data_IF_847936128098
#
_entry.id   IF_847936128098
#
_cell.length_a   1.000
_cell.length_b   1.000
_cell.length_c   1.000
_cell.angle_alpha   90.00
_cell.angle_beta   90.00
_cell.angle_gamma   90.00
#
_symmetry.space_group_name_H-M   'P 1'
#
loop_
_entity.id
_entity.type
_entity.pdbx_description
1 polymer ?
#
# COMPACT_ATOMS: atom_id res chain seq x y z
N UNK A 1 24.82 -20.92 -16.70
CA UNK A 1 23.72 -21.99 -16.31
C UNK A 1 22.73 -20.59 -15.62
N UNK A 2 21.91 -19.72 -16.70
CA UNK A 2 21.51 -18.86 -16.10
C UNK A 2 19.83 -19.26 -15.65
N UNK A 3 19.11 -18.92 -14.77
CA UNK A 3 18.15 -18.85 -14.14
C UNK A 3 17.34 -18.10 -14.79
N UNK A 4 16.45 -18.71 -15.69
CA UNK A 4 15.64 -17.61 -16.21
C UNK A 4 14.50 -16.59 -15.35
N UNK A 5 14.94 -15.62 -15.18
CA UNK A 5 13.76 -14.87 -14.32
C UNK A 5 12.39 -14.71 -15.43
N UNK A 6 11.30 -15.73 -14.86
CA UNK A 6 9.88 -15.66 -15.23
C UNK A 6 9.33 -14.23 -15.52
N UNK A 7 9.82 -13.39 -16.16
CA UNK A 7 8.81 -11.90 -16.17
C UNK A 7 7.78 -12.01 -16.56
N UNK A 8 6.81 -12.48 -15.58
CA UNK A 8 5.02 -12.71 -15.55
C UNK A 8 5.29 -11.10 -15.43
N UNK A 9 4.75 -10.72 -16.42
CA UNK A 9 3.64 -9.12 -16.94
C UNK A 9 2.93 -9.35 -16.57
N UNK A 10 2.72 -9.27 -14.90
CA UNK A 10 0.98 -8.83 -14.44
C UNK A 10 0.58 -7.93 -15.44
N UNK A 11 -0.71 -7.83 -16.19
CA UNK A 11 -0.97 -6.71 -16.47
C UNK A 11 -1.61 -5.98 -15.41
N UNK A 12 -0.70 -4.85 -15.37
CA UNK A 12 -0.68 -4.13 -14.09
C UNK A 12 -2.04 -3.45 -14.18
N UNK A 13 -3.12 -3.57 -13.80
CA UNK A 13 -4.47 -2.74 -14.15
C UNK A 13 -4.39 -1.23 -13.90
N UNK A 14 -4.43 -0.03 -14.91
CA UNK A 14 -4.45 1.23 -14.57
C UNK A 14 -5.48 1.61 -13.57
N UNK A 15 -5.54 2.24 -12.91
CA UNK A 15 -6.57 2.86 -11.97
C UNK A 15 -6.99 4.02 -12.28
N UNK A 16 -8.19 4.10 -12.41
CA UNK A 16 -8.89 5.91 -12.30
C UNK A 16 -8.17 6.39 -10.98
N UNK A 17 -8.56 7.87 -11.53
CA UNK A 17 -8.48 9.01 -10.21
C UNK A 17 -9.58 8.22 -8.95
N UNK A 18 -10.88 7.59 -8.77
CA UNK A 18 -12.20 7.44 -8.15
C UNK A 18 -11.60 6.15 -7.97
N UNK A 19 -11.31 5.27 -8.16
CA UNK A 19 -10.83 3.77 -8.50
C UNK A 19 -9.15 3.90 -7.01
N UNK A 20 -8.49 4.71 -7.52
CA UNK A 20 -7.46 4.85 -6.74
C UNK A 20 -7.81 5.64 -5.07
N UNK A 21 -8.53 6.47 -4.99
CA UNK A 21 -9.25 6.98 -3.91
C UNK A 21 -10.00 6.29 -2.94
N UNK A 22 -11.16 5.41 -3.66
CA UNK A 22 -11.63 4.26 -2.82
C UNK A 22 -10.78 3.10 -2.34
N UNK A 23 -9.90 2.82 -2.99
CA UNK A 23 -8.51 1.80 -2.52
C UNK A 23 -7.73 2.50 -1.51
N UNK A 24 -7.33 3.90 -1.51
CA UNK A 24 -6.73 4.34 -0.95
C UNK A 24 -7.26 4.35 0.87
N UNK A 25 -8.79 4.54 0.62
CA UNK A 25 -9.48 4.83 1.87
C UNK A 25 -9.81 3.24 2.51
N UNK A 26 -9.96 2.13 1.54
CA UNK A 26 -10.18 1.20 2.06
C UNK A 26 -9.01 0.53 2.75
N UNK A 27 -7.95 0.82 1.91
CA UNK A 27 -6.74 0.12 2.92
C UNK A 27 -6.42 0.41 4.08
N UNK A 28 -6.66 1.91 4.01
CA UNK A 28 -6.59 2.96 5.58
C UNK A 28 -7.56 2.70 6.46
N UNK A 29 -9.18 2.09 6.17
CA UNK A 29 -9.73 1.47 6.74
C UNK A 29 -9.52 0.12 6.95
N UNK A 30 -8.94 -0.55 6.56
CA UNK A 30 -8.46 -2.03 7.28
C UNK A 30 -7.42 -1.82 7.99
N UNK A 31 -6.42 -1.22 7.68
CA UNK A 31 -6.05 -0.65 9.12
C UNK A 31 -6.44 -0.31 10.36
N UNK A 32 -7.41 0.03 10.15
CA UNK A 32 -8.43 0.47 11.46
C UNK A 32 -9.51 -0.28 12.17
N UNK A 33 -9.31 -1.27 11.69
CA UNK A 33 -10.03 -2.77 11.74
C UNK A 33 -9.67 -3.87 12.05
N UNK A 34 -7.96 -4.29 12.12
CA UNK A 34 -7.22 -4.87 12.00
C UNK A 34 -7.25 -5.43 13.08
N UNK A 35 -7.50 -7.04 13.44
CA UNK A 35 -7.71 -7.44 15.26
C UNK A 35 -5.76 -7.11 15.49
N UNK A 36 -5.10 -7.12 14.99
CA UNK A 36 -3.79 -7.03 15.56
C UNK A 36 -2.94 -5.96 15.74
N UNK A 37 -3.99 -4.71 15.13
CA UNK A 37 -3.42 -2.97 15.29
C UNK A 37 -4.35 -2.34 16.46
N UNK A 38 -3.39 -2.40 17.24
CA UNK A 38 -4.01 -0.69 18.35
C UNK A 38 -4.46 0.65 17.56
N UNK A 39 -3.78 0.89 17.19
CA UNK A 39 -3.93 2.13 16.34
C UNK A 39 -3.47 1.93 14.60
N UNK A 40 -4.49 1.95 14.12
CA UNK A 40 -4.89 1.89 12.39
C UNK A 40 -4.00 3.49 11.88
N UNK A 41 -3.87 3.22 10.40
CA UNK A 41 -3.52 4.73 10.16
C UNK A 41 -4.51 5.88 10.01
N UNK A 42 -4.32 7.06 10.33
CA UNK A 42 -5.23 8.17 10.47
C UNK A 42 -5.45 8.83 9.22
N UNK A 43 -6.29 9.88 9.35
CA UNK A 43 -6.52 10.68 7.94
C UNK A 43 -5.07 11.21 7.39
N UNK A 44 -4.20 11.47 7.77
CA UNK A 44 -2.86 12.13 7.55
C UNK A 44 -2.21 11.06 7.10
N UNK A 45 -2.39 9.70 7.24
CA UNK A 45 -1.82 8.78 6.61
C UNK A 45 -2.74 8.33 5.35
N UNK A 46 -3.55 8.46 5.13
CA UNK A 46 -4.35 8.21 4.11
C UNK A 46 -4.00 9.50 2.54
N UNK A 47 -3.46 10.93 3.35
CA UNK A 47 -3.21 12.00 2.29
C UNK A 47 -1.89 11.98 2.24
N UNK A 48 -0.52 11.44 3.25
CA UNK A 48 0.72 10.56 2.95
C UNK A 48 0.32 9.45 1.59
N UNK A 49 0.07 8.51 1.58
CA UNK A 49 -0.28 7.66 0.82
C UNK A 49 -0.64 8.31 -0.79
N UNK A 50 -1.47 9.48 -0.52
CA UNK A 50 -1.97 9.67 -2.09
C UNK A 50 -0.91 10.32 -2.63
N UNK A 51 -0.07 10.89 -1.81
CA UNK A 51 0.50 12.19 -2.06
C UNK A 51 2.09 11.41 -2.55
N UNK A 52 2.55 10.01 -1.60
CA UNK A 52 3.37 9.52 -2.28
C UNK A 52 3.18 8.60 -3.35
N UNK A 53 2.01 8.08 -3.58
CA UNK A 53 1.84 7.33 -4.77
C UNK A 53 1.69 8.21 -6.21
N UNK A 54 1.15 9.18 -5.88
CA UNK A 54 1.43 10.62 -7.22
C UNK A 54 2.69 11.01 -7.37
N UNK A 55 3.15 11.17 -6.17
CA UNK A 55 4.97 11.06 -6.71
C UNK A 55 5.88 10.27 -7.24
N UNK A 56 4.96 8.76 -7.02
CA UNK A 56 5.81 7.57 -7.13
C UNK A 56 5.69 7.52 -8.62
N UNK A 57 4.43 7.84 -9.61
CA UNK A 57 4.10 7.80 -10.69
C UNK A 57 4.49 8.46 -11.55
N UNK A 58 4.92 10.04 -11.20
CA UNK A 58 5.72 11.42 -12.19
C UNK A 58 6.76 10.81 -11.98
N UNK A 59 7.46 10.52 -11.03
CA UNK A 59 8.61 9.71 -11.44
C UNK A 59 9.11 8.79 -11.49
N UNK A 60 8.54 8.05 -12.17
CA UNK A 60 8.64 6.55 -13.27
C UNK A 60 7.97 7.13 -14.09
N UNK A 61 7.54 8.25 -14.31
CA UNK A 61 6.59 8.18 -15.86
C UNK A 61 5.45 7.09 -16.18
N UNK A 62 5.07 6.40 -14.95
CA UNK A 62 4.17 5.78 -15.46
C UNK A 62 2.14 6.36 -15.28
N UNK A 63 1.83 5.24 -15.29
CA UNK A 63 0.35 5.67 -14.77
C UNK A 63 -0.02 4.91 -13.42
N UNK A 64 -0.89 5.41 -13.03
CA UNK A 64 -1.65 5.18 -11.35
C UNK A 64 -1.84 3.18 -11.71
N UNK A 65 -1.84 2.25 -11.11
CA UNK A 65 -1.91 0.75 -11.05
C UNK A 65 -1.95 0.13 -9.95
N UNK A 66 -2.18 -1.09 -9.51
CA UNK A 66 -1.89 -1.61 -8.93
C UNK A 66 -0.93 -1.73 -7.51
N UNK A 67 -0.06 -2.27 -8.83
CA UNK A 67 1.65 -1.83 -8.15
C UNK A 67 1.93 -1.23 -7.65
N UNK A 68 1.64 0.05 -8.26
CA UNK A 68 2.22 1.42 -7.87
C UNK A 68 1.50 1.59 -6.75
N UNK A 69 0.35 1.57 -6.19
CA UNK A 69 -0.48 1.74 -5.29
C UNK A 69 0.03 1.12 -3.72
N UNK A 70 0.72 -0.49 -4.16
CA UNK A 70 0.81 -1.68 -3.23
C UNK A 70 2.54 -1.43 -2.23
N UNK A 71 3.31 -0.89 -3.50
CA UNK A 71 4.57 -0.29 -3.37
C UNK A 71 4.49 1.07 -2.71
N UNK A 72 3.89 2.20 -2.57
CA UNK A 72 3.26 3.44 -2.27
C UNK A 72 2.91 2.83 -0.90
N UNK A 73 2.11 1.82 -0.30
CA UNK A 73 1.57 1.55 0.55
C UNK A 73 2.44 1.08 1.74
N UNK A 74 3.42 0.33 0.99
CA UNK A 74 4.56 -0.24 1.88
C UNK A 74 5.17 0.61 2.78
N UNK A 75 5.71 1.99 1.54
CA UNK A 75 6.29 3.06 2.20
C UNK A 75 5.83 4.17 3.17
N UNK A 76 4.36 4.03 2.95
CA UNK A 76 3.91 4.96 3.63
C UNK A 76 3.49 4.42 4.87
N UNK A 77 2.58 3.53 5.21
CA UNK A 77 2.07 2.87 6.00
C UNK A 77 2.35 2.27 7.18
N UNK A 78 3.70 1.36 7.21
CA UNK A 78 3.85 0.68 8.27
C UNK A 78 4.01 1.37 9.50
N UNK A 79 5.48 2.54 9.36
CA UNK A 79 5.34 3.66 10.02
C UNK A 79 4.58 4.15 11.27
N UNK A 80 2.79 4.07 10.17
CA UNK A 80 1.72 4.79 11.14
C UNK A 80 0.75 4.35 11.58
N UNK A 81 1.07 2.34 11.55
CA UNK A 81 -0.07 1.33 12.33
C UNK A 81 0.77 1.47 13.72
N UNK A 82 0.53 1.05 14.70
CA UNK A 82 1.16 0.39 15.52
C UNK A 82 0.06 -0.98 16.55
N UNK A 83 0.53 -1.94 16.29
CA UNK A 83 0.53 -3.22 16.03
C UNK A 83 0.25 -3.70 18.01
N UNK A 84 -0.59 -4.55 18.54
CA UNK A 84 -0.51 -5.07 19.40
C UNK A 84 1.00 -5.69 20.25
N UNK A 85 1.04 -5.30 21.42
CA UNK A 85 1.82 -6.13 22.05
C UNK A 85 2.06 -8.27 21.80
N UNK A 86 3.07 -8.66 21.73
CA UNK A 86 3.00 -10.21 21.53
C UNK A 86 2.50 -10.41 19.91
N UNK A 87 2.20 -9.67 18.99
CA UNK A 87 1.69 -9.77 17.71
C UNK A 87 2.98 -10.63 17.36
N UNK A 88 2.96 -11.74 15.97
CA UNK A 88 3.95 -12.02 15.00
C UNK A 88 4.24 -11.70 14.47
N UNK A 89 3.22 -10.94 13.57
CA UNK A 89 2.89 -10.30 11.97
C UNK A 89 3.87 -9.07 12.43
N UNK A 90 4.61 -9.00 11.71
CA UNK A 90 5.05 -7.55 11.25
C UNK A 90 3.94 -6.26 11.01
N UNK A 91 3.96 -5.39 10.49
CA UNK A 91 3.37 -3.89 10.44
C UNK A 91 2.92 -4.21 8.64
N UNK A 92 4.08 -4.54 8.19
CA UNK A 92 4.38 -4.91 6.47
C UNK A 92 3.62 -6.33 6.61
N UNK A 93 3.68 -7.38 6.42
CA UNK A 93 2.45 -7.91 6.46
C UNK A 93 1.30 -8.40 6.89
N UNK A 94 0.60 -7.06 7.63
CA UNK A 94 -0.41 -6.78 8.52
C UNK A 94 -1.12 -5.81 7.01
N UNK A 95 -0.53 -5.48 6.48
CA UNK A 95 -0.48 -4.16 4.85
C UNK A 95 -0.68 -4.66 4.14
N UNK A 96 0.18 -6.32 3.61
CA UNK A 96 -0.42 -7.11 2.62
C UNK A 96 -1.36 -8.14 2.25
N UNK A 97 -2.19 -8.34 3.66
CA UNK A 97 -3.49 -8.65 4.25
C UNK A 97 -4.43 -8.52 3.52
#
# INVERSE_FOLDING_TARGET
MAKNQDSVTEIDERLTENDTANLITAIVQRTRNHPEIVRGSSVRGTLALKQVLEGYSLIRDQDLTRSSLEKSAMITLPPRISTKQGTQSSAEEIIRS
#
